data_IF_045617955290
#
_entry.id   IF_045617955290
#
_cell.length_a   1.000
_cell.length_b   1.000
_cell.length_c   1.000
_cell.angle_alpha   90.00
_cell.angle_beta   90.00
_cell.angle_gamma   90.00
#
_symmetry.space_group_name_H-M   'P 1'
#
loop_
_entity.id
_entity.type
_entity.pdbx_description
1 polymer ?
#
# COMPACT_ATOMS: atom_id res chain seq x y z
N UNK A 1 0.22 -6.33 23.79
CA UNK A 1 1.06 -5.72 22.51
C UNK A 1 0.83 -4.71 21.90
N UNK A 2 1.57 -3.74 21.82
CA UNK A 2 1.11 -2.40 21.43
C UNK A 2 1.64 -2.56 19.54
N UNK A 3 0.74 -2.85 18.60
CA UNK A 3 1.02 -2.29 17.11
C UNK A 3 0.12 -1.00 16.88
N UNK A 4 1.77 -0.14 16.96
CA UNK A 4 1.71 1.10 16.63
C UNK A 4 1.77 1.38 15.13
N UNK A 5 1.20 2.27 14.76
CA UNK A 5 1.46 2.99 13.80
C UNK A 5 3.12 3.60 12.85
N UNK A 6 3.40 3.09 11.48
CA UNK A 6 4.60 3.25 10.65
C UNK A 6 5.45 2.50 11.59
N UNK A 7 5.62 1.71 12.53
CA UNK A 7 6.67 0.98 12.64
C UNK A 7 6.81 -0.78 11.69
N UNK A 8 7.30 -0.55 10.35
CA UNK A 8 7.69 -1.64 9.42
C UNK A 8 9.00 -1.99 10.76
N UNK A 9 9.45 -4.07 10.45
CA UNK A 9 10.53 -4.73 10.92
C UNK A 9 11.73 -4.23 10.40
N UNK A 10 12.68 -4.12 11.60
CA UNK A 10 14.15 -3.48 11.02
C UNK A 10 14.55 -3.67 9.55
N UNK A 11 13.82 -3.29 8.72
CA UNK A 11 14.78 -3.39 7.03
C UNK A 11 16.44 -2.60 7.57
N UNK A 12 17.42 -3.53 7.46
CA UNK A 12 18.64 -3.26 7.72
C UNK A 12 19.35 -2.08 6.30
N UNK A 13 19.13 -2.65 5.29
CA UNK A 13 19.38 -1.56 4.39
C UNK A 13 17.93 -1.05 3.13
N UNK A 14 17.44 0.25 3.20
CA UNK A 14 16.66 0.20 2.15
C UNK A 14 18.02 1.43 1.54
N UNK A 15 17.89 0.95 0.22
CA UNK A 15 18.77 1.56 -1.00
C UNK A 15 17.48 3.01 -1.08
N UNK A 16 18.49 4.28 -1.25
CA UNK A 16 17.87 5.58 -1.28
C UNK A 16 17.29 5.32 -2.70
N UNK A 17 17.79 4.94 -3.91
CA UNK A 17 17.24 4.88 -5.22
C UNK A 17 16.94 3.40 -5.80
N UNK A 18 15.46 3.19 -5.88
CA UNK A 18 14.46 2.24 -6.16
C UNK A 18 15.09 2.16 -7.80
N UNK A 19 15.70 1.07 -8.11
CA UNK A 19 15.78 1.36 -9.84
C UNK A 19 15.45 -0.35 -9.93
N UNK A 20 14.45 -0.80 -10.54
CA UNK A 20 14.17 -2.36 -10.52
C UNK A 20 13.79 -3.22 -9.12
N UNK A 21 14.27 -2.30 -8.00
CA UNK A 21 13.43 -2.52 -6.54
C UNK A 21 14.25 -3.83 -6.39
N UNK A 22 13.93 -3.98 -5.08
CA UNK A 22 14.13 -5.70 -4.48
C UNK A 22 13.46 -5.99 -4.00
N UNK A 23 12.39 -6.99 -4.24
CA UNK A 23 11.50 -8.04 -3.49
C UNK A 23 11.17 -7.16 -1.86
N UNK A 24 10.17 -6.64 -1.47
CA UNK A 24 9.88 -7.13 -0.14
C UNK A 24 9.32 -7.86 0.43
N UNK A 25 10.21 -8.41 1.76
CA UNK A 25 9.64 -9.98 2.25
C UNK A 25 8.26 -8.94 2.82
N UNK A 26 7.74 -10.94 2.99
CA UNK A 26 6.15 -10.60 3.86
C UNK A 26 6.47 -9.80 5.10
N UNK A 27 5.20 -8.87 5.21
CA UNK A 27 4.57 -7.91 6.22
C UNK A 27 6.10 -7.12 7.02
N UNK A 28 6.67 -6.66 6.21
CA UNK A 28 7.84 -6.04 6.07
C UNK A 28 6.98 -4.08 5.98
N UNK A 29 5.65 -4.09 4.71
CA UNK A 29 5.23 -3.23 4.87
C UNK A 29 3.95 -3.34 5.34
N UNK A 30 2.97 -3.09 7.04
CA UNK A 30 1.99 -3.61 6.86
C UNK A 30 0.92 -3.34 6.98
N UNK A 31 1.14 -1.65 6.30
CA UNK A 31 0.16 -0.93 5.83
C UNK A 31 0.00 -0.92 4.14
N UNK A 32 0.49 -1.85 3.49
CA UNK A 32 0.24 -1.32 2.22
C UNK A 32 -0.90 -2.50 2.05
N UNK A 33 -1.73 -2.25 1.04
CA UNK A 33 -2.86 -2.33 0.72
C UNK A 33 -2.98 -2.52 -0.84
N UNK A 34 -3.55 -3.67 -1.10
CA UNK A 34 -4.05 -4.09 -2.83
C UNK A 34 -5.51 -3.52 -2.74
N UNK A 35 -5.29 -2.71 -4.26
CA UNK A 35 -7.06 -2.20 -4.24
C UNK A 35 -7.50 -3.53 -5.41
N UNK A 36 -8.79 -4.24 -5.56
CA UNK A 36 -9.06 -4.77 -6.50
C UNK A 36 -10.38 -4.53 -6.98
N UNK A 37 -10.55 -4.48 -8.65
CA UNK A 37 -11.92 -4.16 -9.01
C UNK A 37 -12.54 -5.69 -9.18
N UNK A 38 -13.85 -5.55 -9.17
CA UNK A 38 -14.98 -6.60 -9.32
C UNK A 38 -14.61 -8.08 -10.06
N UNK A 39 -13.27 -7.55 -10.96
CA UNK A 39 -13.33 -8.74 -11.75
C UNK A 39 -11.69 -9.17 -11.13
N UNK A 40 -11.47 -9.24 -9.66
CA UNK A 40 -9.91 -9.38 -8.78
C UNK A 40 -9.11 -8.70 -10.08
N UNK A 41 -9.21 -7.91 -10.53
CA UNK A 41 -8.33 -7.17 -11.34
C UNK A 41 -7.72 -5.74 -10.15
N UNK A 42 -6.08 -6.03 -9.96
CA UNK A 42 -5.41 -4.94 -9.53
C UNK A 42 -5.66 -4.04 -10.05
N UNK A 43 -6.24 -2.86 -9.73
CA UNK A 43 -6.41 -1.70 -10.04
C UNK A 43 -5.16 -0.66 -9.35
N UNK A 44 -5.43 -0.21 -8.25
CA UNK A 44 -4.52 0.90 -7.17
C UNK A 44 -4.18 -0.04 -6.25
N UNK A 45 -3.02 0.70 -5.45
CA UNK A 45 -2.39 0.71 -4.19
C UNK A 45 -3.35 1.84 -2.95
N UNK A 46 -2.66 1.39 -1.55
CA UNK A 46 -3.41 1.88 -0.52
C UNK A 46 -2.44 1.86 0.48
N UNK A 47 -2.90 2.87 1.79
CA UNK A 47 -2.29 2.78 3.03
C UNK A 47 -3.17 2.70 4.02
N UNK A 48 -2.71 1.25 4.89
CA UNK A 48 -4.54 1.73 6.19
C UNK A 48 -3.53 2.73 7.38
N UNK A 49 -4.45 3.52 7.43
CA UNK A 49 -4.06 4.65 8.10
C UNK A 49 -4.43 3.85 9.53
N UNK A 50 -5.41 3.85 10.11
CA UNK A 50 -6.43 3.14 10.92
C UNK A 50 -7.06 1.64 10.66
N UNK A 51 -7.53 1.08 11.57
CA UNK A 51 -7.65 -0.03 11.43
C UNK A 51 -9.28 -0.51 10.29
N UNK A 52 -9.74 0.56 10.19
CA UNK A 52 -10.87 0.48 8.96
C UNK A 52 -10.64 1.39 7.64
N UNK A 53 -9.32 2.11 8.13
CA UNK A 53 -9.39 3.45 6.79
C UNK A 53 -7.72 3.32 6.15
N UNK A 54 -8.32 3.17 5.08
CA UNK A 54 -7.18 3.13 4.14
C UNK A 54 -7.01 4.32 2.98
N UNK A 55 -6.03 5.30 2.88
CA UNK A 55 -5.55 6.24 2.00
C UNK A 55 -5.20 5.78 0.85
N UNK A 56 -5.75 6.12 -0.29
CA UNK A 56 -5.47 6.61 -1.49
C UNK A 56 -5.39 7.17 -2.34
N UNK A 57 -5.13 7.57 -3.67
CA UNK A 57 -5.03 9.01 -4.53
C UNK A 57 -6.33 8.65 -5.03
N UNK A 58 -7.08 10.03 -5.53
CA UNK A 58 -8.13 10.00 -6.23
C UNK A 58 -8.67 9.30 -7.04
N UNK A 59 -7.32 9.35 -8.49
CA UNK A 59 -7.63 9.08 -9.81
C UNK A 59 -8.09 7.43 -9.42
N UNK A 60 -7.67 6.58 -8.44
CA UNK A 60 -7.82 5.51 -8.58
C UNK A 60 -9.48 5.04 -8.51
N UNK A 61 -9.81 5.51 -8.48
CA UNK A 61 -12.08 5.89 -8.13
C UNK A 61 -12.33 7.13 -9.43
N UNK A 62 -11.47 7.74 -10.33
CA UNK A 62 -12.11 9.05 -10.92
C UNK A 62 -12.37 8.53 -12.34
N UNK A 63 -12.73 7.37 -12.36
CA UNK A 63 -13.41 6.85 -13.82
C UNK A 63 -14.86 6.45 -13.86
N UNK A 64 -15.45 7.29 -12.42
CA UNK A 64 -16.48 6.96 -12.37
C UNK A 64 -17.49 8.02 -12.34
N UNK A 65 -16.45 9.05 -13.13
CA UNK A 65 -17.40 10.66 -13.34
C UNK A 65 -16.82 11.02 -15.05
N UNK A 66 -16.79 10.32 -15.83
CA UNK A 66 -16.95 10.36 -17.18
C UNK A 66 -18.05 11.41 -17.32
N UNK A 67 -18.54 12.76 -16.91
CA UNK A 67 -19.68 13.29 -17.45
C UNK A 67 -18.86 14.46 -17.40
#
# INVERSE_FOLDING_TARGET
>A
SQFNCGRHQRVKRISARIINGTEAPPEHWPWVVAIYDSNDTLVCVGSLIQEEYVVTAAHCFVNQDAH
#
